data_IF_849040818439
#
_entry.id   IF_849040818439
#
_cell.length_a   1.000
_cell.length_b   1.000
_cell.length_c   1.000
_cell.angle_alpha   90.00
_cell.angle_beta   90.00
_cell.angle_gamma   90.00
#
_symmetry.space_group_name_H-M   'P 1'
#
loop_
_entity.id
_entity.type
_entity.pdbx_description
1 polymer ?
#
# COMPACT_ATOMS: atom_id res chain seq x y z
N UNK A 1 33.31 23.28 -15.89
CA UNK A 1 32.39 23.26 -17.41
C UNK A 1 33.13 22.61 -18.41
N UNK A 2 32.84 21.59 -19.01
CA UNK A 2 33.45 21.38 -20.14
C UNK A 2 32.76 21.36 -21.64
N UNK A 3 33.81 21.35 -22.47
CA UNK A 3 32.89 22.01 -23.67
C UNK A 3 31.57 20.63 -24.75
N UNK A 4 31.38 19.82 -23.94
CA UNK A 4 30.34 18.74 -24.56
C UNK A 4 29.66 19.17 -23.71
N UNK A 5 29.12 19.89 -22.40
CA UNK A 5 28.04 20.35 -22.23
C UNK A 5 27.21 21.85 -22.86
N UNK A 6 28.21 22.34 -23.35
CA UNK A 6 28.01 23.58 -24.19
C UNK A 6 27.48 23.60 -26.04
N UNK A 7 28.16 22.02 -26.21
CA UNK A 7 27.52 20.96 -28.03
C UNK A 7 25.99 20.65 -27.22
N UNK A 8 26.03 19.73 -25.80
CA UNK A 8 24.78 19.22 -26.32
C UNK A 8 23.98 20.17 -25.79
N UNK A 9 24.05 21.17 -24.60
CA UNK A 9 23.02 22.26 -24.94
C UNK A 9 22.77 23.02 -26.15
N UNK A 10 23.22 23.17 -26.87
CA UNK A 10 23.12 24.09 -28.33
C UNK A 10 22.39 23.15 -29.06
N UNK A 11 22.58 21.54 -29.07
CA UNK A 11 21.60 20.42 -30.03
C UNK A 11 20.27 20.71 -29.17
N UNK A 12 20.05 20.33 -27.55
CA UNK A 12 18.64 20.71 -27.22
C UNK A 12 18.03 21.99 -27.47
N UNK A 13 18.91 23.28 -27.98
CA UNK A 13 18.36 24.30 -28.29
C UNK A 13 17.82 24.24 -29.75
N UNK A 14 18.71 23.51 -30.37
CA UNK A 14 18.08 23.74 -31.71
C UNK A 14 16.97 22.50 -32.05
N UNK A 15 16.89 21.56 -31.86
CA UNK A 15 16.11 20.39 -31.65
C UNK A 15 14.53 21.31 -31.48
N UNK A 16 15.17 22.17 -30.11
CA UNK A 16 13.64 23.18 -29.45
C UNK A 16 13.22 24.21 -30.45
N UNK A 17 14.30 24.83 -31.88
CA UNK A 17 13.83 25.61 -32.52
C UNK A 17 13.36 24.81 -33.53
N UNK A 18 13.41 23.90 -34.38
CA UNK A 18 12.95 22.71 -34.94
C UNK A 18 11.80 22.48 -34.75
N UNK A 19 11.51 21.79 -33.41
CA UNK A 19 10.32 20.81 -33.30
C UNK A 19 9.10 22.61 -33.25
N UNK A 20 9.81 23.80 -32.64
CA UNK A 20 8.52 24.71 -32.88
C UNK A 20 8.54 25.40 -34.39
N UNK A 21 9.21 25.60 -35.45
CA UNK A 21 8.95 25.45 -36.59
C UNK A 21 8.08 24.58 -37.29
N UNK A 22 8.44 23.67 -36.76
CA UNK A 22 7.36 22.25 -37.05
C UNK A 22 5.87 22.40 -36.48
N UNK A 23 5.48 22.92 -35.71
CA UNK A 23 4.60 23.12 -34.62
C UNK A 23 4.07 24.49 -35.61
N UNK A 24 4.59 25.56 -36.09
CA UNK A 24 4.08 26.48 -36.42
C UNK A 24 3.45 26.17 -38.18
N UNK A 25 3.97 25.36 -38.94
CA UNK A 25 4.17 25.00 -40.49
C UNK A 25 2.52 23.68 -39.75
N UNK A 26 2.98 23.01 -39.06
CA UNK A 26 1.40 22.07 -38.63
C UNK A 26 -0.03 23.17 -38.43
N UNK A 27 0.52 24.03 -37.61
CA UNK A 27 -0.81 25.14 -37.40
C UNK A 27 -1.16 26.00 -38.63
N UNK A 28 -0.13 26.27 -39.84
CA UNK A 28 -0.72 26.95 -40.68
C UNK A 28 -1.67 25.93 -41.89
N UNK A 29 -1.05 24.83 -41.73
CA UNK A 29 -1.15 24.12 -42.93
C UNK A 29 -3.00 23.64 -42.09
N UNK A 30 -2.83 23.38 -40.94
CA UNK A 30 -4.43 23.06 -40.59
C UNK A 30 -5.39 24.45 -40.40
N UNK A 31 -5.24 25.74 -40.38
CA UNK A 31 -5.56 26.57 -40.32
C UNK A 31 -6.24 26.72 -42.20
N UNK A 32 -5.26 26.23 -42.73
CA UNK A 32 -5.51 26.61 -44.74
C UNK A 32 -6.32 25.70 -44.93
N UNK A 33 -6.43 24.53 -44.54
CA UNK A 33 -7.45 23.12 -44.36
C UNK A 33 -8.85 23.51 -43.33
N UNK A 34 -8.47 24.24 -42.50
CA UNK A 34 -10.15 24.99 -41.90
C UNK A 34 -10.63 25.47 -42.95
N UNK A 35 -9.94 26.73 -43.48
CA UNK A 35 -10.45 27.58 -44.41
C UNK A 35 -11.01 27.72 -45.58
N UNK A 36 -10.34 26.02 -46.32
CA UNK A 36 -11.05 25.16 -47.86
C UNK A 36 -12.50 24.65 -47.40
N UNK A 37 -12.36 24.02 -46.25
CA UNK A 37 -13.62 23.48 -45.04
C UNK A 37 -14.93 24.57 -45.33
N UNK A 38 -14.42 25.78 -44.75
CA UNK A 38 -15.60 27.01 -44.65
C UNK A 38 -15.93 27.14 -45.94
N UNK A 39 -15.19 27.59 -47.16
CA UNK A 39 -15.60 27.72 -48.21
C UNK A 39 -16.46 27.06 -48.87
N UNK A 40 -16.11 25.88 -48.86
CA UNK A 40 -17.16 24.31 -49.16
C UNK A 40 -18.26 24.45 -48.48
N UNK A 41 -18.60 25.07 -47.19
CA UNK A 41 -20.13 25.27 -46.54
C UNK A 41 -20.39 26.59 -46.88
N UNK A 42 -19.67 27.19 -47.22
CA UNK A 42 -20.42 28.83 -47.62
C UNK A 42 -20.89 28.37 -49.28
N UNK A 43 -20.92 27.54 -50.02
CA UNK A 43 -21.30 27.16 -51.49
C UNK A 43 -22.66 26.28 -51.28
N UNK A 44 -23.20 25.84 -50.01
CA UNK A 44 -24.66 25.76 -49.89
C UNK A 44 -25.66 26.49 -50.00
N UNK A 45 -26.73 25.92 -50.57
CA UNK A 45 -27.65 27.25 -50.19
C UNK A 45 -28.48 27.50 -49.11
N UNK A 46 -29.14 28.50 -49.45
CA UNK A 46 -29.80 29.37 -48.51
C UNK A 46 -31.23 28.08 -47.58
N UNK A 47 -31.53 27.86 -46.51
CA UNK A 47 -30.27 28.71 -45.14
C UNK A 47 -29.36 27.86 -44.76
N UNK A 48 -28.93 26.75 -45.41
CA UNK A 48 -27.65 25.68 -44.80
C UNK A 48 -26.49 26.40 -44.75
N UNK A 49 -26.20 27.44 -45.58
CA UNK A 49 -24.73 27.89 -45.23
C UNK A 49 -24.89 28.71 -44.23
N UNK A 50 -26.30 29.64 -43.95
CA UNK A 50 -26.09 30.77 -42.90
C UNK A 50 -26.42 29.58 -41.03
N UNK A 51 -26.57 28.60 -41.04
CA UNK A 51 -26.63 27.79 -40.54
C UNK A 51 -25.67 27.07 -39.64
N UNK A 52 -24.64 26.11 -40.95
CA UNK A 52 -23.18 25.68 -41.42
C UNK A 52 -22.15 26.97 -40.68
N UNK A 53 -22.05 28.36 -41.46
CA UNK A 53 -21.23 29.11 -40.84
C UNK A 53 -21.01 29.68 -39.86
N UNK A 54 -22.68 29.98 -38.48
CA UNK A 54 -22.77 29.68 -37.27
C UNK A 54 -22.24 28.13 -36.90
N UNK A 55 -22.54 27.45 -36.82
CA UNK A 55 -22.30 26.46 -36.17
C UNK A 55 -20.56 26.41 -36.16
N UNK A 56 -20.19 26.35 -37.38
CA UNK A 56 -18.37 26.39 -37.26
C UNK A 56 -18.47 26.88 -36.64
N UNK A 57 -18.35 28.78 -36.91
CA UNK A 57 -17.14 30.33 -36.22
C UNK A 57 -17.29 29.69 -34.57
N UNK A 58 -18.84 28.27 -34.19
CA UNK A 58 -18.72 27.99 -32.79
C UNK A 58 -18.31 27.11 -32.32
N UNK A 59 -17.75 26.11 -33.21
CA UNK A 59 -17.07 25.11 -33.31
C UNK A 59 -15.60 25.16 -33.24
N UNK A 60 -15.33 26.24 -34.14
CA UNK A 60 -13.77 26.55 -33.91
C UNK A 60 -13.25 27.59 -33.00
N UNK A 61 -14.44 27.86 -32.04
CA UNK A 61 -14.20 29.11 -31.42
C UNK A 61 -14.31 28.09 -29.65
N UNK A 62 -14.77 26.86 -29.88
CA UNK A 62 -14.93 26.02 -28.84
C UNK A 62 -13.02 25.15 -29.21
N UNK A 63 -12.97 24.82 -30.11
CA UNK A 63 -11.67 24.21 -30.40
C UNK A 63 -9.96 25.26 -30.92
N UNK A 64 -10.96 26.15 -30.26
CA UNK A 64 -10.08 27.18 -30.75
C UNK A 64 -8.63 27.36 -30.17
N UNK A 65 -7.42 26.83 -31.13
CA UNK A 65 -6.51 27.86 -31.10
C UNK A 65 -5.14 27.34 -30.10
N UNK A 66 -6.06 27.17 -28.45
CA UNK A 66 -5.08 26.93 -27.55
C UNK A 66 -5.79 25.76 -26.50
N UNK A 67 -6.93 25.23 -27.49
CA UNK A 67 -7.92 23.87 -27.00
C UNK A 67 -7.04 22.50 -27.11
N UNK A 68 -6.42 22.42 -27.72
CA UNK A 68 -5.62 20.90 -27.39
C UNK A 68 -4.16 20.15 -26.87
N UNK A 69 -4.23 20.61 -25.48
CA UNK A 69 -3.26 19.84 -24.97
C UNK A 69 -4.01 19.43 -23.53
N UNK A 70 -4.77 17.87 -23.29
CA UNK A 70 -5.47 17.26 -22.81
C UNK A 70 -4.83 17.07 -21.19
N UNK A 71 -3.66 17.54 -20.65
CA UNK A 71 -3.15 17.07 -19.64
C UNK A 71 -3.82 17.43 -18.15
N UNK A 72 -4.60 18.33 -17.94
CA UNK A 72 -5.25 18.65 -16.55
C UNK A 72 -6.95 18.59 -16.49
N UNK A 73 -7.24 17.99 -17.53
CA UNK A 73 -8.90 18.25 -17.25
C UNK A 73 -9.02 17.41 -16.26
N UNK A 74 -8.82 15.93 -15.63
CA UNK A 74 -9.16 15.53 -14.03
C UNK A 74 -8.53 16.29 -13.43
N UNK A 75 -7.24 16.78 -13.52
CA UNK A 75 -7.12 17.43 -11.90
C UNK A 75 -7.73 18.56 -12.15
N UNK A 76 -8.05 19.25 -12.88
CA UNK A 76 -9.57 20.24 -12.81
C UNK A 76 -10.47 20.48 -12.23
N UNK A 77 -10.87 19.10 -11.81
CA UNK A 77 -11.93 18.87 -11.53
C UNK A 77 -12.13 18.00 -10.57
N UNK A 78 -11.34 17.00 -9.96
CA UNK A 78 -10.30 16.72 -9.22
C UNK A 78 -10.22 18.04 -8.02
N UNK A 79 -9.40 18.90 -8.21
CA UNK A 79 -9.44 19.82 -7.01
C UNK A 79 -10.74 20.43 -6.76
N UNK A 80 -11.83 20.61 -7.79
CA UNK A 80 -13.00 20.90 -7.11
C UNK A 80 -13.67 20.10 -6.40
N UNK A 81 -13.27 18.77 -6.60
CA UNK A 81 -13.84 17.55 -5.78
C UNK A 81 -13.51 17.98 -4.27
N UNK A 82 -12.16 18.03 -4.41
CA UNK A 82 -11.36 18.32 -2.91
C UNK A 82 -11.60 19.37 -2.34
N UNK A 83 -11.98 20.43 -2.60
CA UNK A 83 -12.26 21.76 -2.10
C UNK A 83 -13.39 21.61 -1.50
N UNK A 84 -14.49 20.77 -1.95
CA UNK A 84 -15.87 20.40 -1.58
C UNK A 84 -15.44 19.21 -0.19
N UNK A 85 -15.07 18.48 -0.58
CA UNK A 85 -14.57 17.68 0.70
C UNK A 85 -13.85 18.10 1.62
N UNK A 86 -12.51 18.87 1.36
CA UNK A 86 -12.04 19.46 2.65
C UNK A 86 -13.39 20.78 3.33
N UNK A 87 -13.87 21.27 2.55
CA UNK A 87 -15.03 22.21 3.34
C UNK A 87 -16.17 21.15 4.14
N UNK A 88 -16.81 20.13 3.98
CA UNK A 88 -17.63 19.20 4.34
C UNK A 88 -16.60 18.66 5.71
N UNK A 89 -15.13 17.77 5.55
CA UNK A 89 -14.51 17.63 6.63
C UNK A 89 -14.25 18.84 7.68
N UNK A 90 -14.44 19.97 7.61
CA UNK A 90 -14.38 21.29 8.34
C UNK A 90 -15.45 21.59 8.91
N UNK A 91 -16.51 21.67 8.43
CA UNK A 91 -17.90 21.43 8.55
C UNK A 91 -18.02 20.73 9.79
N UNK A 92 -17.61 19.14 9.32
CA UNK A 92 -18.13 18.26 9.93
C UNK A 92 -17.09 18.35 11.73
N UNK A 93 -15.81 18.48 11.16
CA UNK A 93 -14.89 19.04 12.66
C UNK A 93 -15.70 20.02 13.32
N UNK A 94 -16.06 21.54 12.73
CA UNK A 94 -16.62 22.58 13.69
C UNK A 94 -17.51 22.44 14.06
N UNK A 95 -18.47 20.90 13.44
CA UNK A 95 -19.56 20.58 14.20
C UNK A 95 -19.63 20.10 15.23
N UNK A 96 -18.69 19.13 15.33
CA UNK A 96 -18.71 18.18 16.49
C UNK A 96 -17.50 18.94 17.94
N UNK A 97 -16.85 20.45 17.52
CA UNK A 97 -16.41 21.07 18.46
C UNK A 97 -17.87 22.07 19.17
N UNK A 98 -18.77 22.34 18.30
CA UNK A 98 -19.93 22.93 18.80
C UNK A 98 -20.72 22.30 19.43
N UNK A 99 -20.69 20.63 19.45
CA UNK A 99 -21.85 19.69 20.07
C UNK A 99 -21.52 19.76 21.76
N UNK A 100 -20.38 20.61 22.75
CA UNK A 100 -19.96 20.90 23.87
C UNK A 100 -20.61 21.93 24.17
N UNK A 101 -20.64 22.82 23.47
CA UNK A 101 -22.30 24.18 23.63
C UNK A 101 -22.97 24.00 23.06
N UNK A 102 -23.85 23.20 22.13
CA UNK A 102 -25.67 23.07 22.32
C UNK A 102 -25.77 21.95 20.77
N UNK A 103 -26.12 21.49 20.66
CA UNK A 103 -26.10 20.53 19.19
C UNK A 103 -26.93 21.59 18.23
N UNK A 104 -28.33 22.55 18.74
CA UNK A 104 -28.66 23.29 17.88
C UNK A 104 -28.19 24.64 17.03
N UNK A 105 -26.73 24.88 18.16
CA UNK A 105 -26.03 26.06 17.45
C UNK A 105 -25.26 25.78 15.98
N UNK A 106 -24.88 24.05 15.99
CA UNK A 106 -24.75 23.84 14.61
C UNK A 106 -25.47 24.20 13.65
N UNK A 107 -26.54 23.92 13.59
CA UNK A 107 -27.34 24.02 12.44
C UNK A 107 -28.20 25.40 12.47
N UNK A 108 -28.26 26.26 13.13
CA UNK A 108 -28.77 27.87 13.73
C UNK A 108 -27.79 28.27 12.88
N UNK A 109 -26.66 28.50 12.84
CA UNK A 109 -25.28 28.77 12.59
C UNK A 109 -25.23 28.45 11.61
N UNK A 110 -25.42 27.32 10.96
CA UNK A 110 -24.83 26.10 9.52
C UNK A 110 -24.24 27.20 8.49
N UNK A 111 -25.26 27.61 8.10
CA UNK A 111 -24.72 29.22 6.88
C UNK A 111 -23.69 29.70 7.02
N UNK A 112 -23.25 30.81 8.43
CA UNK A 112 -22.78 31.77 9.09
C UNK A 112 -21.18 30.96 9.21
N UNK A 113 -21.01 29.63 9.66
CA UNK A 113 -20.35 28.64 9.97
C UNK A 113 -19.20 28.55 8.48
N UNK A 114 -20.39 28.05 7.47
CA UNK A 114 -19.86 27.69 6.03
C UNK A 114 -18.89 28.96 5.31
N UNK A 115 -19.84 30.38 5.43
CA UNK A 115 -19.22 31.39 5.40
C UNK A 115 -17.90 31.91 5.39
N UNK A 116 -17.97 31.87 6.82
CA UNK A 116 -16.53 31.56 8.23
C UNK A 116 -15.65 30.70 7.53
N UNK A 117 -15.57 29.39 7.39
CA UNK A 117 -14.80 28.59 6.73
C UNK A 117 -14.28 29.10 5.10
N UNK A 118 -15.37 29.26 4.16
CA UNK A 118 -15.03 29.56 3.04
C UNK A 118 -14.16 30.92 2.57
N UNK A 119 -14.45 31.76 3.84
CA UNK A 119 -13.91 33.42 3.82
C UNK A 119 -12.33 33.13 4.06
N UNK A 120 -11.63 32.08 5.31
CA UNK A 120 -10.42 31.85 5.76
C UNK A 120 -9.99 31.15 4.66
N UNK A 121 -10.53 29.79 4.05
CA UNK A 121 -10.24 29.22 2.66
C UNK A 121 -9.84 30.33 1.86
N UNK A 122 -10.55 31.11 1.46
CA UNK A 122 -10.60 32.06 -0.01
C UNK A 122 -9.25 33.10 0.39
N UNK A 123 -9.11 33.99 1.56
CA UNK A 123 -7.88 34.39 2.34
C UNK A 123 -6.75 34.09 2.22
N UNK A 124 -6.22 32.69 2.56
CA UNK A 124 -5.34 31.73 2.87
C UNK A 124 -4.91 31.04 1.68
N UNK A 125 -5.97 30.86 0.71
CA UNK A 125 -5.83 29.77 -0.78
C UNK A 125 -5.23 31.18 -2.08
N UNK A 126 -6.68 31.99 -2.50
CA UNK A 126 -6.56 32.02 -3.62
C UNK A 126 -6.12 33.66 -3.61
N UNK A 127 -6.58 34.40 -2.54
CA UNK A 127 -6.06 35.87 -2.09
C UNK A 127 -4.29 35.32 -2.03
N UNK A 128 -3.62 34.91 -1.29
CA UNK A 128 -2.31 34.91 -0.85
C UNK A 128 -1.26 33.45 -2.21
N UNK A 129 -2.41 32.51 -2.14
CA UNK A 129 -0.95 31.68 -3.14
C UNK A 129 -1.75 31.52 -4.27
N UNK A 130 -2.72 32.28 -5.03
CA UNK A 130 -2.65 32.40 -6.69
C UNK A 130 -3.39 30.56 -6.93
N UNK A 131 -4.04 30.11 -6.01
CA UNK A 131 -4.51 28.61 -6.06
C UNK A 131 -5.79 28.18 -5.15
N UNK A 132 -6.70 27.59 -5.12
CA UNK A 132 -7.70 26.84 -4.19
C UNK A 132 -6.80 25.84 -3.62
N UNK A 133 -7.29 24.90 -2.32
CA UNK A 133 -6.00 24.12 -1.90
C UNK A 133 -6.37 22.91 -2.51
N UNK A 134 -7.51 21.93 -3.29
CA UNK A 134 -7.53 20.96 -3.87
C UNK A 134 -6.91 21.65 -5.38
N UNK A 135 -7.04 22.48 -5.96
CA UNK A 135 -6.21 23.22 -6.95
C UNK A 135 -4.45 23.01 -7.13
N UNK A 136 -4.22 23.13 -5.81
CA UNK A 136 -2.34 23.83 -4.99
C UNK A 136 -2.04 21.83 -5.15
N UNK A 137 -2.91 20.83 -4.39
CA UNK A 137 -2.50 19.55 -4.72
C UNK A 137 -2.23 19.24 -6.31
N UNK A 138 -2.98 19.35 -6.84
CA UNK A 138 -3.41 19.31 -8.17
C UNK A 138 -1.89 19.42 -8.84
N UNK A 139 -1.32 20.62 -8.40
CA UNK A 139 -0.46 21.41 -8.86
C UNK A 139 -0.39 22.66 -10.27
N UNK A 140 -2.14 22.95 -9.53
CA UNK A 140 -2.41 24.16 -10.57
C UNK A 140 -2.62 25.46 -9.73
N UNK A 141 -2.58 26.52 -10.45
CA UNK A 141 -2.32 28.04 -10.20
C UNK A 141 -3.92 28.32 -11.19
N UNK A 142 -4.38 30.03 -10.53
CA UNK A 142 -4.88 30.45 -11.63
C UNK A 142 -4.19 31.31 -12.52
N UNK A 143 -4.80 31.99 -13.35
CA UNK A 143 -3.89 32.51 -14.39
C UNK A 143 -5.25 33.24 -15.12
N UNK A 144 -4.51 34.78 -15.65
CA UNK A 144 -5.42 35.74 -16.24
C UNK A 144 -5.62 35.56 -17.96
N UNK A 145 -6.66 34.58 -17.97
CA UNK A 145 -7.07 34.16 -19.85
C UNK A 145 -6.62 35.05 -20.87
N UNK A 146 -6.94 36.32 -20.14
CA UNK A 146 -7.05 37.87 -20.91
C UNK A 146 -5.52 37.64 -21.86
N UNK A 147 -4.69 37.46 -20.76
CA UNK A 147 -3.29 37.77 -21.70
C UNK A 147 -2.84 36.75 -22.66
N UNK A 148 -2.19 36.61 -23.72
CA UNK A 148 -1.99 36.00 -24.76
C UNK A 148 -0.12 35.39 -24.61
N UNK A 149 0.24 35.43 -24.08
CA UNK A 149 1.62 35.18 -23.30
C UNK A 149 2.04 33.78 -23.15
N UNK A 150 3.34 33.07 -23.70
CA UNK A 150 3.70 32.18 -23.47
C UNK A 150 4.20 31.82 -21.83
N UNK A 151 4.29 33.01 -21.07
CA UNK A 151 4.68 33.20 -19.73
C UNK A 151 3.22 32.93 -18.85
N UNK A 152 2.70 32.67 -17.62
CA UNK A 152 1.81 32.72 -17.35
C UNK A 152 1.28 33.86 -16.21
N UNK A 153 0.31 34.61 -16.53
CA UNK A 153 -0.19 36.21 -15.65
C UNK A 153 -0.78 35.35 -14.44
N UNK A 154 -0.40 35.96 -13.34
CA UNK A 154 -1.49 36.09 -11.90
C UNK A 154 -2.83 36.59 -12.23
N UNK A 155 -3.56 36.28 -11.66
CA UNK A 155 -4.91 36.92 -11.59
C UNK A 155 -4.78 38.13 -10.94
N UNK A 156 -5.70 39.13 -11.25
CA UNK A 156 -5.62 40.70 -11.09
C UNK A 156 -6.48 40.46 -9.47
N UNK A 157 -6.09 41.54 -8.83
CA UNK A 157 -6.81 42.15 -7.55
C UNK A 157 -8.36 42.00 -7.45
N UNK A 158 -8.37 42.63 -8.68
CA UNK A 158 -9.92 42.55 -8.93
C UNK A 158 -11.05 41.46 -9.52
N UNK A 159 -10.44 40.40 -9.98
CA UNK A 159 -10.55 39.20 -10.47
C UNK A 159 -10.53 38.36 -9.26
N UNK A 160 -9.33 38.28 -8.49
CA UNK A 160 -9.90 37.99 -7.15
C UNK A 160 -10.81 38.10 -6.32
N UNK A 161 -10.91 39.05 -6.47
CA UNK A 161 -12.03 39.93 -5.23
C UNK A 161 -13.54 39.71 -5.49
N UNK A 162 -13.45 39.62 -7.09
CA UNK A 162 -14.68 38.88 -7.66
C UNK A 162 -15.32 37.54 -7.67
N UNK A 163 -14.05 37.12 -7.61
CA UNK A 163 -14.35 35.18 -7.64
C UNK A 163 -14.77 35.25 -6.19
N UNK A 164 -13.80 35.84 -5.00
CA UNK A 164 -14.29 35.54 -3.41
C UNK A 164 -15.50 36.10 -3.23
N UNK A 165 -15.96 37.17 -3.42
CA UNK A 165 -17.40 37.74 -4.09
C UNK A 165 -18.50 36.59 -4.10
N UNK A 166 -18.54 35.93 -5.47
CA UNK A 166 -19.19 35.08 -6.05
C UNK A 166 -19.35 33.42 -5.30
N UNK A 167 -17.94 33.39 -4.68
CA UNK A 167 -18.20 31.75 -4.35
C UNK A 167 -17.85 31.61 -3.03
N UNK A 168 -17.52 33.15 -1.91
CA UNK A 168 -17.99 33.03 -0.56
C UNK A 168 -19.02 33.71 -0.17
N UNK A 169 -19.72 35.01 -0.62
CA UNK A 169 -20.67 36.11 -0.48
C UNK A 169 -21.59 35.44 -1.23
N UNK A 170 -21.49 35.07 -2.54
CA UNK A 170 -22.80 34.81 -3.40
C UNK A 170 -23.33 33.37 -2.80
N UNK A 171 -22.62 32.32 -2.44
CA UNK A 171 -23.22 30.91 -2.06
C UNK A 171 -23.79 31.27 -1.22
N UNK A 172 -23.87 32.09 0.24
CA UNK A 172 -24.03 32.08 1.93
C UNK A 172 -25.27 33.31 1.15
N UNK A 173 -25.52 34.47 0.32
CA UNK A 173 -26.35 35.15 0.14
C UNK A 173 -27.62 34.38 -1.07
N UNK A 174 -27.43 33.25 -1.16
CA UNK A 174 -28.15 32.58 -2.18
C UNK A 174 -28.86 31.59 -1.18
N UNK A 175 -27.89 30.30 -0.21
CA UNK A 175 -28.70 29.93 1.14
C UNK A 175 -29.46 30.82 1.82
N UNK A 176 -28.77 31.94 2.16
CA UNK A 176 -29.70 32.91 3.09
C UNK A 176 -31.33 33.73 2.73
N UNK A 177 -30.59 33.58 0.83
CA UNK A 177 -32.12 33.70 0.46
C UNK A 177 -33.68 32.77 0.36
N UNK A 178 -32.69 31.49 -0.14
CA UNK A 178 -33.36 30.39 0.20
C UNK A 178 -33.87 29.85 1.37
N UNK A 179 -33.31 30.03 2.62
CA UNK A 179 -34.15 30.05 3.73
C UNK A 179 -35.33 30.65 3.78
N UNK A 180 -34.86 32.23 3.89
CA UNK A 180 -35.73 33.13 4.22
C UNK A 180 -36.93 33.17 3.02
N UNK A 181 -36.89 32.32 1.98
CA UNK A 181 -37.90 31.99 1.33
C UNK A 181 -38.99 30.70 1.43
N UNK A 182 -38.02 29.98 2.14
CA UNK A 182 -38.91 28.60 2.61
C UNK A 182 -39.84 29.06 4.12
N UNK A 183 -39.08 30.07 4.77
CA UNK A 183 -39.43 30.40 6.14
C UNK A 183 -40.72 31.31 6.25
N UNK A 184 -41.19 32.64 4.74
CA UNK A 184 -42.10 32.88 4.72
C UNK A 184 -42.91 32.81 3.42
N UNK A 185 -43.19 31.23 3.23
CA UNK A 185 -44.05 30.51 2.74
C UNK A 185 -44.55 29.38 3.29
N UNK A 186 -45.64 29.36 4.56
CA UNK A 186 -45.79 28.81 5.82
C UNK A 186 -46.50 27.93 5.21
N UNK A 187 -47.02 27.24 3.80
CA UNK A 187 -47.38 25.93 3.44
C UNK A 187 -48.80 25.36 4.05
N UNK A 188 -49.56 26.26 4.67
CA UNK A 188 -50.73 26.06 5.25
C UNK A 188 -51.86 27.70 4.54
N UNK A 189 -51.30 28.34 4.59
CA UNK A 189 -51.85 29.84 3.61
C UNK A 189 -51.42 29.76 2.31
N UNK A 190 -52.27 30.60 1.55
CA UNK A 190 -52.42 30.67 0.48
C UNK A 190 -51.06 31.75 0.10
N UNK A 191 -49.82 31.52 -0.54
CA UNK A 191 -48.34 32.96 0.13
C UNK A 191 -48.86 33.88 -1.14
N UNK A 192 -48.55 35.11 -0.71
CA UNK A 192 -48.45 36.55 -1.14
C UNK A 192 -48.60 36.41 -2.73
N UNK A 193 -48.63 36.85 -3.59
CA UNK A 193 -48.64 37.10 -5.14
C UNK A 193 -47.44 37.88 -5.58
N UNK A 194 -46.70 38.60 -4.47
CA UNK A 194 -45.09 38.89 -4.25
C UNK A 194 -44.58 37.55 -4.29
N UNK A 195 -44.56 37.28 -3.26
CA UNK A 195 -43.63 35.99 -2.93
C UNK A 195 -43.48 34.63 -3.98
N UNK A 196 -44.86 34.74 -4.46
CA UNK A 196 -44.88 33.30 -5.72
C UNK A 196 -43.85 34.23 -6.72
N UNK A 197 -44.40 35.15 -7.13
CA UNK A 197 -43.41 36.09 -8.48
C UNK A 197 -41.87 35.76 -8.52
N UNK A 198 -41.36 35.96 -6.40
CA UNK A 198 -39.78 35.44 -6.61
C UNK A 198 -39.40 34.12 -6.12
N UNK A 199 -40.31 33.18 -5.49
CA UNK A 199 -40.28 31.69 -6.25
C UNK A 199 -40.12 31.84 -7.30
N UNK A 200 -40.30 31.85 -7.88
CA UNK A 200 -40.61 31.57 -9.69
C UNK A 200 -39.70 32.23 -10.27
N UNK A 201 -39.06 33.24 -9.73
CA UNK A 201 -37.75 33.98 -9.92
C UNK A 201 -36.51 33.34 -9.77
N UNK A 202 -36.35 33.00 -8.38
CA UNK A 202 -35.70 31.93 -8.10
C UNK A 202 -35.76 31.09 -8.91
N UNK A 203 -36.36 30.03 -9.20
CA UNK A 203 -36.79 29.12 -9.94
C UNK A 203 -36.03 28.74 -11.49
N UNK A 204 -36.70 30.49 -11.59
CA UNK A 204 -36.23 30.79 -12.86
C UNK A 204 -34.16 31.18 -13.57
N UNK A 205 -34.17 31.19 -12.61
CA UNK A 205 -32.58 31.63 -12.02
C UNK A 205 -31.83 30.23 -11.77
N UNK A 206 -32.04 29.58 -10.89
CA UNK A 206 -31.49 28.35 -11.09
C UNK A 206 -32.07 27.65 -11.81
N UNK A 207 -32.64 27.42 -12.32
CA UNK A 207 -33.09 26.71 -14.01
C UNK A 207 -31.83 27.33 -14.96
N UNK A 208 -31.77 28.24 -15.28
CA UNK A 208 -31.28 28.89 -16.38
C UNK A 208 -29.83 28.98 -16.08
N UNK A 209 -29.25 29.52 -14.69
CA UNK A 209 -27.85 28.86 -14.28
C UNK A 209 -27.71 27.53 -14.22
N UNK A 210 -28.09 26.24 -13.70
CA UNK A 210 -27.98 24.88 -14.01
C UNK A 210 -27.87 24.79 -15.61
N UNK A 211 -29.00 24.85 -15.94
CA UNK A 211 -28.43 24.69 -17.63
C UNK A 211 -27.35 25.68 -18.64
N UNK A 212 -26.97 26.75 -18.07
CA UNK A 212 -25.83 27.38 -18.29
C UNK A 212 -24.28 26.43 -17.58
N UNK A 213 -24.46 26.25 -16.57
CA UNK A 213 -23.44 25.30 -16.44
C UNK A 213 -23.51 24.09 -17.14
N UNK A 214 -24.35 23.55 -17.37
CA UNK A 214 -24.30 21.78 -17.87
C UNK A 214 -23.55 22.56 -19.45
N UNK A 215 -24.14 23.41 -20.13
CA UNK A 215 -23.42 23.72 -21.28
C UNK A 215 -22.47 24.54 -21.37
N UNK A 216 -21.62 25.13 -20.04
CA UNK A 216 -20.55 25.31 -19.94
C UNK A 216 -19.60 24.19 -19.61
N UNK A 217 -20.01 23.64 -19.14
CA UNK A 217 -19.17 22.27 -18.96
C UNK A 217 -19.22 21.28 -20.03
N UNK A 218 -20.09 21.07 -20.68
CA UNK A 218 -19.70 20.25 -21.96
C UNK A 218 -18.76 20.84 -23.10
N UNK A 219 -18.72 22.49 -23.00
CA UNK A 219 -17.99 22.92 -23.39
C UNK A 219 -16.22 22.91 -22.71
N UNK A 220 -16.31 22.83 -21.31
CA UNK A 220 -15.15 22.19 -20.59
C UNK A 220 -14.72 20.65 -20.77
N UNK A 221 -15.47 20.32 -21.19
CA UNK A 221 -15.14 18.02 -21.74
C UNK A 221 -13.90 18.43 -22.68
N UNK A 222 -14.78 19.31 -24.01
CA UNK A 222 -13.90 19.74 -25.35
C UNK A 222 -13.05 20.10 -25.18
N UNK A 223 -12.81 21.13 -24.31
CA UNK A 223 -11.33 22.23 -24.49
C UNK A 223 -10.54 22.45 -23.07
N UNK A 224 -11.62 22.17 -21.77
CA UNK A 224 -10.46 21.99 -20.68
C UNK A 224 -9.88 23.39 -19.94
N UNK A 225 -10.59 24.65 -20.55
CA UNK A 225 -9.92 25.79 -20.04
C UNK A 225 -10.84 26.43 -19.04
N UNK A 226 -12.24 26.24 -18.68
CA UNK A 226 -12.81 26.63 -17.43
C UNK A 226 -14.22 26.10 -17.18
N UNK A 227 -13.57 25.31 -15.42
CA UNK A 227 -14.43 24.23 -15.39
C UNK A 227 -15.87 25.40 -14.93
N UNK A 228 -16.04 26.33 -14.30
CA UNK A 228 -17.17 26.83 -14.07
C UNK A 228 -17.58 28.08 -14.49
N UNK A 229 -19.16 28.70 -14.59
CA UNK A 229 -19.72 29.61 -15.07
C UNK A 229 -18.22 30.90 -14.95
N UNK A 230 -18.11 30.98 -13.33
CA UNK A 230 -17.31 31.75 -12.91
C UNK A 230 -16.21 32.10 -13.29
N UNK A 231 -15.50 30.99 -13.60
CA UNK A 231 -14.15 31.10 -14.13
C UNK A 231 -13.87 31.44 -15.74
N UNK A 232 -15.37 31.27 -16.19
CA UNK A 232 -15.55 31.94 -17.76
C UNK A 232 -15.92 33.48 -18.03
N UNK A 233 -16.61 33.90 -16.83
CA UNK A 233 -17.17 35.01 -16.66
C UNK A 233 -15.64 35.63 -16.59
N UNK A 234 -15.01 35.49 -15.26
CA UNK A 234 -14.00 36.27 -14.83
C UNK A 234 -12.75 36.52 -15.88
N UNK A 235 -12.85 35.45 -16.81
CA UNK A 235 -11.46 34.87 -17.33
C UNK A 235 -10.45 34.26 -16.92
N UNK A 236 -10.77 33.78 -15.69
CA UNK A 236 -9.90 33.41 -14.59
C UNK A 236 -9.68 31.62 -15.55
N UNK A 237 -8.10 31.31 -15.61
CA UNK A 237 -8.24 29.76 -16.12
C UNK A 237 -7.01 29.28 -15.00
N UNK A 238 -7.41 28.12 -14.59
CA UNK A 238 -6.75 27.02 -13.89
C UNK A 238 -5.54 26.21 -15.08
N UNK A 239 -4.03 26.38 -14.33
CA UNK A 239 -3.18 26.19 -15.19
C UNK A 239 -2.20 25.69 -14.60
N UNK A 240 -0.89 24.65 -15.25
CA UNK A 240 0.38 24.42 -14.42
C UNK A 240 1.12 24.98 -14.21
N UNK A 241 1.90 25.93 -13.04
CA UNK A 241 2.60 26.64 -13.02
C UNK A 241 3.85 26.42 -14.03
N UNK A 242 4.78 25.52 -13.98
CA UNK A 242 5.42 25.11 -15.03
C UNK A 242 4.57 24.06 -16.40
N UNK A 243 5.19 24.41 -17.42
CA UNK A 243 4.75 23.12 -18.47
C UNK A 243 5.62 21.87 -18.50
N UNK A 244 6.21 21.45 -17.86
CA UNK A 244 7.23 20.18 -17.98
C UNK A 244 6.58 19.11 -16.81
N UNK A 245 5.52 19.47 -15.58
CA UNK A 245 5.33 18.01 -15.21
C UNK A 245 4.53 17.14 -15.89
N UNK A 246 5.26 16.46 -16.66
CA UNK A 246 4.28 15.19 -16.81
C UNK A 246 3.76 14.69 -15.46
N UNK A 247 2.33 14.24 -15.51
CA UNK A 247 1.60 14.00 -13.89
C UNK A 247 2.07 12.67 -13.96
N UNK A 248 3.40 11.97 -13.35
CA UNK A 248 3.69 11.38 -12.78
C UNK A 248 2.28 10.88 -11.81
N UNK A 249 1.91 9.94 -12.40
CA UNK A 249 1.15 8.78 -11.48
C UNK A 249 1.37 8.25 -9.92
N UNK A 250 1.60 8.49 -9.12
CA UNK A 250 2.04 8.23 -7.53
C UNK A 250 1.64 6.93 -7.94
N UNK A 251 2.31 5.90 -8.52
CA UNK A 251 2.56 4.25 -8.08
C UNK A 251 2.39 4.07 -6.38
N UNK A 252 2.86 4.76 -5.60
CA UNK A 252 3.66 4.24 -4.45
C UNK A 252 2.12 3.82 -3.72
N UNK A 253 1.21 4.25 -4.10
CA UNK A 253 -0.44 3.97 -3.13
C UNK A 253 -0.43 2.56 -3.76
N UNK A 254 -0.61 2.01 -4.96
CA UNK A 254 -1.00 0.72 -5.62
C UNK A 254 0.37 -0.04 -5.16
N UNK A 255 1.74 0.27 -5.76
CA UNK A 255 2.81 -0.46 -5.24
C UNK A 255 2.31 -0.93 -3.55
N UNK A 256 2.03 0.21 -2.48
CA UNK A 256 2.14 -0.24 -1.14
C UNK A 256 0.86 -1.58 -1.29
N UNK A 257 -0.19 -1.68 -1.99
CA UNK A 257 -0.80 -2.31 -1.72
C UNK A 257 -1.29 -3.70 -2.34
N UNK A 258 0.05 -3.57 -3.67
CA UNK A 258 0.19 -5.05 -4.13
C UNK A 258 1.09 -5.67 -3.57
N UNK A 259 2.20 -5.35 -2.98
CA UNK A 259 2.92 -5.60 -1.92
C UNK A 259 2.30 -6.38 -0.86
N UNK A 260 1.31 -5.47 -0.43
CA UNK A 260 0.93 -5.93 1.27
C UNK A 260 -0.15 -7.16 0.52
N UNK A 261 -0.88 -7.22 -0.42
CA UNK A 261 -1.95 -8.11 -1.26
C UNK A 261 -1.01 -9.75 -1.72
N UNK A 262 0.23 -9.45 -2.47
CA UNK A 262 0.79 -10.45 -2.75
C UNK A 262 2.09 -11.19 -1.67
N UNK A 263 2.17 -10.21 -0.29
CA UNK A 263 2.75 -10.46 0.74
C UNK A 263 2.13 -11.30 2.08
N UNK A 264 0.41 -11.14 1.90
CA UNK A 264 -0.55 -11.64 2.84
C UNK A 264 -0.79 -13.22 1.90
N UNK A 265 -0.97 -13.16 0.74
CA UNK A 265 -1.47 -13.91 0.08
C UNK A 265 0.04 -15.23 0.36
N UNK A 266 1.08 -14.78 -0.03
CA UNK A 266 2.44 -15.74 0.01
C UNK A 266 1.91 -16.23 1.71
N UNK A 267 2.37 -15.10 2.63
CA UNK A 267 2.23 -16.13 4.09
C UNK A 267 1.08 -16.73 3.90
N UNK A 268 -0.27 -16.69 3.52
CA UNK A 268 -1.29 -18.19 3.57
C UNK A 268 -0.59 -19.31 2.89
N UNK A 269 0.28 -19.18 1.94
CA UNK A 269 0.47 -20.02 1.22
C UNK A 269 1.93 -21.04 2.36
N UNK A 270 2.84 -19.93 2.93
CA UNK A 270 4.02 -20.47 3.66
C UNK A 270 3.68 -20.34 4.66
N UNK A 271 2.32 -20.08 5.82
CA UNK A 271 2.36 -20.62 7.34
C UNK A 271 2.01 -21.77 7.51
N UNK A 272 0.92 -22.22 6.36
CA UNK A 272 0.54 -23.86 6.81
C UNK A 272 1.90 -24.60 6.62
N UNK A 273 2.98 -24.36 5.72
CA UNK A 273 4.18 -25.05 5.24
C UNK A 273 5.41 -25.28 6.45
N UNK A 274 4.90 -23.41 7.07
CA UNK A 274 6.17 -23.49 8.52
C UNK A 274 5.44 -23.92 9.84
N UNK A 275 5.78 -24.99 9.57
CA UNK A 275 5.11 -25.52 11.22
C UNK A 275 5.29 -25.30 12.31
N UNK A 276 3.94 -24.25 12.90
CA UNK A 276 4.06 -23.84 14.14
C UNK A 276 4.94 -24.13 15.42
N UNK A 277 4.96 -26.02 15.42
CA UNK A 277 5.71 -26.06 16.51
C UNK A 277 6.86 -26.03 16.18
N UNK A 278 7.54 -25.98 15.39
CA UNK A 278 9.11 -26.31 14.69
C UNK A 278 9.62 -24.65 15.04
N UNK A 279 8.70 -23.47 14.40
CA UNK A 279 9.14 -22.48 14.94
C UNK A 279 8.94 -21.41 16.44
N UNK A 280 8.07 -22.17 16.81
CA UNK A 280 7.74 -21.98 18.34
C UNK A 280 9.35 -22.46 19.15
N UNK A 281 9.50 -23.95 18.53
CA UNK A 281 10.92 -24.54 19.49
C UNK A 281 12.02 -23.89 19.01
N UNK A 282 12.30 -23.61 17.60
CA UNK A 282 13.50 -22.60 17.24
C UNK A 282 13.08 -20.80 17.92
N UNK A 283 12.58 -20.30 18.46
CA UNK A 283 12.46 -19.12 18.73
C UNK A 283 12.16 -19.48 20.24
N UNK A 284 12.12 -19.94 21.18
CA UNK A 284 12.53 -20.55 21.89
C UNK A 284 14.18 -20.90 22.82
N UNK A 285 14.82 -21.60 21.41
CA UNK A 285 15.90 -22.29 21.76
C UNK A 285 17.05 -20.93 21.64
N UNK A 286 16.53 -19.72 20.45
CA UNK A 286 17.19 -18.51 20.18
C UNK A 286 16.60 -17.50 21.55
N UNK A 287 15.93 -17.72 21.97
CA UNK A 287 15.70 -16.71 23.30
C UNK A 287 16.18 -17.24 24.22
N UNK A 288 16.46 -18.49 24.18
CA UNK A 288 17.47 -18.86 25.84
C UNK A 288 18.68 -18.74 25.81
N UNK A 289 19.33 -18.90 24.22
CA UNK A 289 20.68 -18.57 23.95
C UNK A 289 20.74 -17.17 24.10
N UNK A 290 20.51 -16.16 23.77
CA UNK A 290 20.60 -14.77 24.22
C UNK A 290 20.34 -14.11 25.28
N UNK A 291 19.53 -15.34 26.11
CA UNK A 291 18.99 -14.86 27.68
C UNK A 291 20.91 -15.36 28.35
N UNK A 292 21.17 -16.68 27.85
CA UNK A 292 22.04 -17.14 28.69
C UNK A 292 23.61 -16.49 28.17
N UNK A 293 23.93 -16.25 26.89
CA UNK A 293 24.87 -14.66 26.88
C UNK A 293 24.75 -13.44 27.56
N UNK A 294 23.21 -12.98 28.22
CA UNK A 294 23.40 -12.32 28.58
C UNK A 294 23.51 -12.53 30.56
N UNK A 295 23.54 -14.09 31.00
CA UNK A 295 24.33 -14.22 32.69
C UNK A 295 24.92 -14.88 32.33
N UNK A 296 25.95 -14.97 31.51
CA UNK A 296 27.31 -15.47 31.14
C UNK A 296 28.61 -14.30 32.57
N UNK A 297 28.31 -14.48 34.01
CA UNK A 297 29.16 -13.87 34.20
C UNK A 297 28.21 -13.90 36.05
N UNK A 298 28.95 -14.74 36.79
CA UNK A 298 28.27 -15.30 38.14
C UNK A 298 28.03 -16.47 38.49
N UNK A 299 29.63 -16.83 39.14
CA UNK A 299 29.98 -18.38 39.87
C UNK A 299 29.29 -19.76 39.63
N UNK A 300 30.69 -20.59 40.00
CA UNK A 300 29.82 -22.42 40.05
C UNK A 300 29.36 -22.78 41.24
N UNK A 301 28.01 -22.48 42.03
CA UNK A 301 27.34 -22.97 43.24
C UNK A 301 26.68 -24.28 42.38
N UNK A 302 26.01 -24.79 43.29
CA UNK A 302 25.46 -26.32 43.29
C UNK A 302 24.16 -26.12 42.00
N UNK A 303 23.70 -27.30 40.94
CA UNK A 303 22.83 -26.94 40.10
C UNK A 303 21.31 -27.08 41.15
N UNK A 304 21.06 -26.06 41.22
CA UNK A 304 19.00 -25.98 41.70
C UNK A 304 18.82 -26.15 40.46
N UNK A 305 17.99 -27.08 40.20
CA UNK A 305 17.23 -28.04 39.08
C UNK A 305 15.98 -27.03 38.83
N UNK A 306 15.72 -26.58 37.99
CA UNK A 306 15.52 -24.91 37.70
C UNK A 306 14.05 -25.66 36.77
N UNK A 307 13.25 -26.64 36.29
CA UNK A 307 12.92 -26.92 35.39
C UNK A 307 11.28 -26.46 35.73
N UNK A 308 10.57 -26.79 35.37
CA UNK A 308 8.92 -26.13 35.30
C UNK A 308 8.40 -27.19 36.66
N UNK A 309 8.96 -27.83 36.57
CA UNK A 309 8.35 -29.21 37.69
C UNK A 309 9.62 -29.75 38.83
N UNK A 310 10.19 -29.06 38.87
CA UNK A 310 11.57 -28.89 39.89
C UNK A 310 10.97 -29.40 41.15
N UNK A 311 9.68 -29.25 41.61
CA UNK A 311 9.45 -29.59 43.31
C UNK A 311 8.39 -30.75 43.12
N UNK A 312 8.55 -31.48 42.32
CA UNK A 312 7.90 -33.07 42.15
C UNK A 312 9.03 -33.36 42.96
N UNK A 313 8.66 -34.72 43.55
CA UNK A 313 9.29 -36.12 44.01
C UNK A 313 9.98 -36.57 43.37
N UNK A 314 11.24 -37.34 43.73
CA UNK A 314 12.14 -38.08 42.32
C UNK A 314 10.67 -39.32 42.17
N UNK A 315 10.27 -39.87 42.92
CA UNK A 315 9.41 -41.17 42.29
C UNK A 315 8.63 -40.93 41.39
N UNK A 316 7.83 -39.40 41.41
CA UNK A 316 6.68 -39.24 40.49
C UNK A 316 7.42 -38.29 39.03
N UNK A 317 6.69 -38.91 38.26
CA UNK A 317 6.95 -38.57 36.72
C UNK A 317 6.34 -37.45 36.10
N UNK A 318 7.26 -36.70 35.90
CA UNK A 318 6.46 -35.21 35.39
C UNK A 318 6.04 -34.62 34.31
N UNK A 319 6.41 -35.98 33.30
CA UNK A 319 5.58 -35.87 32.31
C UNK A 319 4.17 -36.41 32.24
N UNK A 320 4.05 -37.90 33.28
CA UNK A 320 2.87 -38.11 33.88
C UNK A 320 2.03 -37.21 34.20
N UNK A 321 2.62 -36.47 35.25
CA UNK A 321 1.47 -35.30 36.09
C UNK A 321 1.56 -34.10 35.03
N UNK A 322 2.37 -33.49 34.17
CA UNK A 322 1.89 -32.80 33.03
C UNK A 322 0.89 -33.32 32.17
N UNK A 323 0.85 -34.33 31.60
CA UNK A 323 -0.38 -34.79 31.06
C UNK A 323 -1.46 -35.01 31.10
N UNK A 324 -1.77 -35.62 32.78
CA UNK A 324 -2.86 -35.72 33.20
C UNK A 324 -3.14 -34.35 33.35
N UNK A 325 -2.72 -33.20 34.06
CA UNK A 325 -2.90 -31.94 34.31
C UNK A 325 -3.13 -31.37 33.14
N UNK A 326 -2.99 -31.64 31.65
CA UNK A 326 -3.18 -30.44 30.53
C UNK A 326 -4.61 -31.59 30.18
N UNK A 327 -4.42 -32.83 30.74
CA UNK A 327 -6.64 -33.39 30.05
C UNK A 327 -7.33 -32.60 30.89
N UNK A 328 -7.21 -32.46 32.08
CA UNK A 328 -8.21 -31.66 32.78
C UNK A 328 -8.43 -30.25 32.34
N UNK A 329 -7.74 -29.48 31.66
CA UNK A 329 -8.36 -28.29 30.46
C UNK A 329 -9.35 -28.21 30.34
N UNK A 330 -10.21 -29.51 30.10
CA UNK A 330 -11.49 -29.17 29.01
C UNK A 330 -12.73 -28.57 30.14
N UNK A 331 -13.38 -27.38 30.12
CA UNK A 331 -14.10 -26.62 31.03
C UNK A 331 -15.17 -27.25 31.63
N UNK A 332 -15.81 -29.12 30.97
CA UNK A 332 -16.91 -29.29 31.68
C UNK A 332 -16.07 -30.37 32.87
N UNK A 333 -14.80 -30.60 32.91
CA UNK A 333 -14.61 -32.38 33.79
C UNK A 333 -14.12 -30.95 35.07
N UNK A 334 -13.52 -30.10 34.91
CA UNK A 334 -12.99 -29.00 36.49
C UNK A 334 -13.87 -29.30 37.66
N UNK A 335 -15.65 -29.39 36.84
CA UNK A 335 -16.68 -29.63 37.91
C UNK A 335 -16.39 -30.44 38.98
N UNK A 336 -15.91 -31.66 38.33
CA UNK A 336 -16.06 -33.25 38.62
C UNK A 336 -14.69 -33.71 39.39
N UNK A 337 -13.65 -32.87 38.93
CA UNK A 337 -12.00 -33.05 39.84
C UNK A 337 -11.87 -32.46 40.78
N UNK A 338 -13.40 -31.77 41.38
CA UNK A 338 -12.77 -31.19 43.02
C UNK A 338 -12.52 -31.74 44.05
N UNK A 339 -12.81 -33.07 43.86
CA UNK A 339 -12.27 -34.01 44.51
C UNK A 339 -10.88 -34.63 44.25
N UNK A 340 -10.33 -34.20 43.14
CA UNK A 340 -9.21 -34.92 42.43
C UNK A 340 -8.49 -34.49 41.83
N UNK A 341 -7.96 -32.99 42.12
CA UNK A 341 -6.89 -32.03 41.72
C UNK A 341 -5.55 -32.57 41.99
N UNK A 342 -4.76 -32.66 41.24
CA UNK A 342 -3.16 -33.74 40.98
C UNK A 342 -2.58 -33.78 42.15
N UNK A 343 -2.94 -35.16 42.57
CA UNK A 343 -2.20 -35.28 44.46
C UNK A 343 -0.94 -35.62 43.64
N UNK A 344 -0.13 -34.84 44.16
CA UNK A 344 1.78 -35.22 43.82
C UNK A 344 1.84 -36.10 44.78
N UNK A 345 2.23 -37.61 44.06
CA UNK A 345 2.29 -38.98 44.65
C UNK A 345 0.83 -40.18 44.56
N UNK A 346 0.18 -39.86 43.20
CA UNK A 346 -0.69 -40.52 43.11
C UNK A 346 -0.28 -42.00 42.57
N UNK A 347 -0.89 -43.04 42.53
CA UNK A 347 -0.23 -44.00 41.62
C UNK A 347 -0.38 -44.23 40.06
N UNK A 348 -1.23 -42.87 39.76
CA UNK A 348 -1.09 -42.88 38.33
C UNK A 348 -0.09 -41.78 37.48
N UNK A 349 0.83 -40.61 38.34
CA UNK A 349 1.87 -40.29 38.35
C UNK A 349 3.14 -40.73 38.96
N UNK A 350 3.10 -41.87 39.55
CA UNK A 350 4.38 -42.44 39.82
C UNK A 350 5.34 -43.03 38.51
N UNK A 351 6.25 -43.28 39.04
CA UNK A 351 7.26 -43.76 38.29
C UNK A 351 7.16 -45.23 37.81
N UNK A 352 7.16 -45.54 36.36
CA UNK A 352 6.91 -47.17 36.13
C UNK A 352 8.18 -47.55 35.06
N UNK A 353 8.90 -48.10 35.15
CA UNK A 353 10.02 -48.52 34.63
C UNK A 353 10.85 -47.51 34.29
N UNK A 354 11.88 -46.96 35.33
CA UNK A 354 12.62 -46.06 35.69
C UNK A 354 13.87 -45.86 34.50
N UNK A 355 13.98 -44.72 33.88
CA UNK A 355 14.92 -43.95 33.34
C UNK A 355 15.17 -42.92 33.36
N UNK A 356 16.35 -42.69 33.07
CA UNK A 356 17.34 -41.64 33.77
C UNK A 356 17.69 -40.73 32.07
N UNK A 357 17.83 -39.54 32.23
CA UNK A 357 17.95 -38.81 31.10
C UNK A 357 19.70 -38.29 31.07
N UNK A 358 20.06 -38.31 29.66
CA UNK A 358 21.76 -38.11 30.18
C UNK A 358 21.06 -36.62 28.95
N UNK A 359 22.26 -35.43 29.79
CA UNK A 359 23.46 -35.61 30.68
C UNK A 359 22.56 -35.60 32.49
N UNK A 360 21.33 -35.51 32.22
CA UNK A 360 20.90 -33.98 33.69
C UNK A 360 20.56 -35.48 34.63
N UNK A 361 20.66 -36.96 34.94
CA UNK A 361 20.56 -37.73 35.85
C UNK A 361 19.06 -38.15 35.86
N UNK A 362 18.19 -37.06 35.52
CA UNK A 362 16.73 -36.62 35.82
C UNK A 362 16.04 -38.30 35.80
N UNK A 363 15.43 -38.77 36.82
CA UNK A 363 14.06 -40.03 36.17
C UNK A 363 13.07 -39.68 35.62
N UNK A 364 12.44 -40.59 34.81
CA UNK A 364 11.06 -40.50 34.22
C UNK A 364 10.94 -42.21 33.96
N UNK A 365 9.29 -42.57 32.83
CA UNK A 365 9.03 -43.37 33.03
C UNK A 365 9.45 -43.91 31.87
N UNK A 366 9.93 -45.28 31.09
CA UNK A 366 10.60 -45.59 30.28
C UNK A 366 9.52 -45.48 28.96
N UNK A 367 8.12 -45.50 29.06
CA UNK A 367 7.33 -44.95 27.99
C UNK A 367 6.73 -43.45 27.48
N UNK A 368 7.40 -42.79 28.86
CA UNK A 368 6.72 -41.46 29.00
C UNK A 368 8.40 -40.76 27.94
N UNK A 369 9.53 -41.06 28.66
CA UNK A 369 10.34 -40.42 28.02
C UNK A 369 11.34 -40.85 26.62
N UNK A 370 11.12 -42.70 26.23
CA UNK A 370 11.39 -42.88 25.09
C UNK A 370 10.39 -41.93 23.92
N UNK A 371 9.08 -41.59 24.47
CA UNK A 371 8.07 -41.17 23.73
C UNK A 371 8.45 -39.77 23.08
N UNK A 372 8.92 -39.43 23.98
CA UNK A 372 9.46 -37.92 24.04
C UNK A 372 10.46 -37.54 23.14
N UNK A 373 11.34 -38.25 23.00
CA UNK A 373 12.62 -38.10 22.33
C UNK A 373 12.60 -38.53 21.12
N UNK A 374 11.48 -39.86 20.62
CA UNK A 374 11.29 -39.98 19.29
C UNK A 374 10.15 -39.34 18.60
N UNK A 375 9.65 -38.18 19.24
CA UNK A 375 8.96 -37.01 19.21
C UNK A 375 9.31 -36.02 19.02
N UNK A 376 10.64 -35.97 19.06
CA UNK A 376 11.68 -34.88 18.34
C UNK A 376 12.84 -35.36 17.85
N UNK A 377 13.18 -36.30 17.00
CA UNK A 377 13.95 -36.41 15.77
C UNK A 377 15.40 -36.20 15.95
N UNK A 378 15.82 -36.58 17.08
CA UNK A 378 17.14 -35.70 17.66
C UNK A 378 17.84 -34.61 17.65
N UNK A 379 16.45 -34.05 17.65
CA UNK A 379 16.87 -32.64 18.19
C UNK A 379 16.87 -31.82 19.47
N UNK A 380 16.72 -33.21 20.33
CA UNK A 380 16.39 -32.86 21.86
C UNK A 380 15.63 -32.42 22.59
N UNK A 381 15.08 -33.09 23.73
CA UNK A 381 14.00 -32.68 24.39
C UNK A 381 14.60 -31.47 25.90
N UNK A 382 13.68 -31.11 26.15
CA UNK A 382 13.58 -30.05 27.19
C UNK A 382 12.87 -30.94 28.70
N UNK A 383 14.37 -31.30 29.69
CA UNK A 383 13.57 -31.84 31.12
C UNK A 383 13.65 -31.15 32.10
N UNK A 384 12.35 -31.52 32.02
CA UNK A 384 10.92 -30.76 32.82
C UNK A 384 11.16 -30.58 34.08
N UNK A 385 12.42 -31.44 34.51
CA UNK A 385 12.85 -30.90 36.02
C UNK A 385 14.00 -30.28 35.82
N UNK A 386 15.21 -30.23 35.69
CA UNK A 386 16.12 -29.24 35.35
C UNK A 386 16.36 -28.27 34.52
N UNK A 387 15.47 -28.19 33.60
CA UNK A 387 15.71 -27.17 31.87
C UNK A 387 16.73 -27.48 31.15
N UNK A 388 17.22 -28.72 31.06
CA UNK A 388 18.36 -29.13 30.51
C UNK A 388 18.06 -29.78 28.96
N UNK A 389 18.71 -29.62 27.98
CA UNK A 389 18.50 -30.85 26.71
C UNK A 389 19.02 -31.96 26.68
N UNK A 390 18.23 -32.97 26.64
CA UNK A 390 18.23 -34.52 26.22
C UNK A 390 18.47 -35.39 25.39
N UNK A 391 18.97 -36.10 25.13
CA UNK A 391 19.38 -36.61 23.64
C UNK A 391 19.19 -37.81 23.45
N UNK A 392 19.46 -38.59 24.92
CA UNK A 392 19.66 -39.99 25.52
C UNK A 392 18.99 -39.97 26.89
N UNK A 393 18.39 -41.69 26.69
CA UNK A 393 18.19 -42.40 28.15
C UNK A 393 18.54 -43.70 28.39
N UNK A 394 19.15 -43.55 29.08
CA UNK A 394 19.57 -45.38 29.69
C UNK A 394 18.63 -45.86 30.57
N UNK A 395 18.66 -47.07 31.65
CA UNK A 395 17.91 -47.28 32.21
C UNK A 395 18.12 -47.10 33.54
N UNK A 396 17.70 -46.82 34.72
CA UNK A 396 18.41 -46.09 35.94
C UNK A 396 18.49 -47.55 36.91
N UNK A 397 19.70 -47.65 36.87
CA UNK A 397 20.15 -48.89 37.69
C UNK A 397 19.85 -48.60 39.10
N UNK A 398 19.96 -47.62 39.68
CA UNK A 398 19.67 -47.19 41.04
C UNK A 398 21.09 -47.17 41.90
N UNK A 399 20.86 -47.12 43.19
CA UNK A 399 22.09 -47.10 43.68
C UNK A 399 23.26 -48.55 43.94
N UNK A 400 23.06 -48.79 42.87
CA UNK A 400 24.19 -50.19 42.16
C UNK A 400 25.28 -49.59 41.77
N UNK A 401 26.42 -49.47 42.29
CA UNK A 401 27.53 -48.77 41.66
C UNK A 401 27.82 -50.02 40.94
N UNK A 402 28.04 -49.55 39.59
CA UNK A 402 28.56 -50.44 38.11
C UNK A 402 30.20 -49.46 37.70
N UNK A 403 30.81 -50.78 38.20
CA UNK A 403 32.12 -49.97 37.45
C UNK A 403 32.75 -49.95 36.09
N UNK A 404 32.36 -48.60 35.81
CA UNK A 404 32.61 -48.03 34.41
C UNK A 404 33.83 -48.59 33.82
N UNK A 405 33.39 -49.79 33.27
CA UNK A 405 34.84 -50.03 32.38
C UNK A 405 35.35 -49.54 31.15
N UNK A 406 36.48 -48.46 31.71
CA UNK A 406 37.33 -47.60 30.49
C UNK A 406 38.11 -48.57 29.45
N UNK A 407 37.59 -48.22 28.27
CA UNK A 407 38.81 -49.28 27.26
C UNK A 407 39.57 -48.50 27.20
N UNK A 408 40.95 -48.98 27.55
CA UNK A 408 42.30 -48.87 27.75
C UNK A 408 43.10 -49.12 26.40
N UNK A 409 42.96 -48.64 25.57
CA UNK A 409 44.15 -48.38 23.87
C UNK A 409 44.75 -49.86 23.32
N UNK A 410 45.66 -49.67 22.77
CA UNK A 410 45.57 -50.31 21.69
C UNK A 410 47.33 -51.42 21.73
N UNK A 411 47.32 -52.43 21.67
CA UNK A 411 48.67 -53.08 20.58
C UNK A 411 48.02 -54.37 19.86
N UNK A 412 49.10 -53.90 18.96
CA UNK A 412 49.26 -55.43 17.79
C UNK A 412 50.46 -56.37 18.83
N UNK A 413 50.45 -57.78 18.03
CA UNK A 413 50.22 -59.00 17.06
C UNK A 413 50.07 -60.28 17.47
N UNK A 414 49.88 -61.24 16.08
CA UNK A 414 49.91 -61.51 14.87
C UNK A 414 49.08 -62.18 14.25
N UNK A 415 48.67 -62.52 12.65
CA UNK A 415 49.26 -62.30 12.11
C UNK A 415 50.20 -63.31 10.44
N UNK A 416 49.34 -63.91 10.27
CA UNK A 416 49.73 -64.49 8.68
C UNK A 416 48.53 -64.73 7.64
N UNK A 417 49.19 -64.31 6.75
CA UNK A 417 47.88 -64.28 5.49
C UNK A 417 48.41 -65.25 4.36
N UNK A 418 47.36 -65.90 3.99
CA UNK A 418 46.93 -66.28 2.53
C UNK A 418 48.63 -66.85 1.23
N UNK A 419 48.02 -67.52 0.18
CA UNK A 419 47.36 -67.21 -0.56
C UNK A 419 46.54 -67.79 -1.48
N UNK A 420 45.57 -67.72 -2.37
CA UNK A 420 44.97 -67.70 -3.78
C UNK A 420 45.30 -69.30 -4.47
N UNK A 421 43.99 -69.54 -5.10
CA UNK A 421 43.93 -69.93 -5.91
C UNK A 421 42.65 -69.70 -7.10
N UNK A 422 42.56 -69.64 -8.04
CA UNK A 422 41.10 -69.22 -8.57
C UNK A 422 40.34 -70.23 -9.38
N UNK A 423 39.06 -70.32 -9.25
CA UNK A 423 37.72 -70.66 -10.39
C UNK A 423 36.69 -70.81 -9.72
N UNK A 424 35.72 -70.94 -10.27
CA UNK A 424 34.98 -70.44 -11.76
C UNK A 424 33.27 -70.98 -12.22
N UNK A 425 32.49 -69.74 -12.27
CA UNK A 425 31.31 -70.54 -12.96
C UNK A 425 30.08 -71.17 -12.40
N UNK A 426 28.74 -69.87 -12.54
CA UNK A 426 27.38 -70.31 -12.80
C UNK A 426 26.75 -71.70 -12.92
N UNK A 427 25.15 -72.37 -12.03
CA UNK A 427 24.14 -71.27 -12.84
C UNK A 427 23.40 -71.17 -11.90
N UNK A 428 22.43 -70.23 -12.11
CA UNK A 428 20.75 -70.29 -12.90
C UNK A 428 19.69 -71.26 -12.76
N UNK A 429 18.80 -71.15 -13.47
CA UNK A 429 17.99 -69.87 -13.79
C UNK A 429 17.12 -69.07 -12.96
N UNK A 430 16.25 -68.69 -12.72
CA UNK A 430 14.42 -68.14 -14.06
C UNK A 430 13.65 -67.20 -13.27
N UNK A 431 13.17 -66.41 -13.46
CA UNK A 431 12.11 -65.73 -15.00
C UNK A 431 11.54 -64.60 -15.08
N UNK A 432 11.63 -63.15 -15.11
CA UNK A 432 10.48 -62.49 -16.00
C UNK A 432 10.45 -61.73 -17.03
N UNK A 433 9.70 -61.20 -17.92
CA UNK A 433 9.33 -60.58 -18.96
C UNK A 433 9.24 -58.68 -19.03
N UNK A 434 9.18 -58.27 -20.35
CA UNK A 434 8.91 -58.23 -21.92
C UNK A 434 9.67 -57.57 -22.23
N UNK A 435 9.31 -57.65 -23.80
CA UNK A 435 10.09 -57.13 -25.19
C UNK A 435 9.68 -55.68 -25.80
N UNK A 436 10.70 -55.14 -26.68
CA UNK A 436 10.82 -53.84 -27.28
C UNK A 436 9.38 -54.00 -28.15
N UNK A 437 9.77 -52.22 -28.71
CA UNK A 437 9.98 -52.18 -30.50
C UNK A 437 9.30 -50.89 -30.71
N UNK A 438 10.10 -49.98 -31.70
CA UNK A 438 11.34 -49.80 -32.62
C UNK A 438 11.18 -49.21 -33.33
N UNK A 439 12.67 -48.77 -34.02
CA UNK A 439 13.44 -47.67 -34.85
C UNK A 439 12.08 -46.16 -35.43
N UNK A 440 12.66 -45.78 -36.51
CA UNK A 440 14.16 -45.17 -36.59
C UNK A 440 14.39 -43.49 -36.99
N UNK A 441 15.58 -42.86 -37.30
CA UNK A 441 15.71 -41.58 -37.85
C UNK A 441 14.87 -40.44 -37.68
N UNK A 442 15.94 -39.25 -38.16
CA UNK A 442 16.80 -38.74 -38.78
C UNK A 442 17.42 -37.51 -38.48
N UNK A 443 18.73 -37.27 -39.02
CA UNK A 443 20.12 -36.84 -38.63
C UNK A 443 19.93 -34.92 -39.20
N UNK A 444 21.20 -34.43 -38.04
CA UNK A 444 20.90 -33.04 -38.40
C UNK A 444 22.35 -32.24 -37.60
N UNK A 445 23.09 -31.85 -37.79
CA UNK A 445 24.22 -30.98 -37.04
C UNK A 445 24.58 -29.69 -37.55
N UNK A 446 25.13 -28.64 -37.05
CA UNK A 446 26.35 -28.05 -37.28
C UNK A 446 26.67 -26.86 -36.01
N UNK A 447 27.32 -25.86 -36.22
CA UNK A 447 28.24 -25.40 -35.03
C UNK A 447 28.30 -24.83 -35.14
N UNK A 448 28.61 -23.24 -34.20
CA UNK A 448 29.44 -22.17 -33.61
C UNK A 448 28.52 -21.25 -33.12
N UNK A 449 29.20 -20.14 -32.25
CA UNK A 449 28.74 -18.93 -31.85
C UNK A 449 29.06 -17.67 -32.04
N UNK A 450 28.10 -16.49 -31.75
CA UNK A 450 28.42 -15.18 -32.19
C UNK A 450 27.30 -14.22 -31.84
N UNK A 451 27.46 -13.30 -31.14
CA UNK A 451 28.12 -12.33 -29.94
C UNK A 451 27.65 -11.01 -29.74
N UNK A 452 27.95 -10.54 -28.59
CA UNK A 452 27.36 -9.26 -28.46
C UNK A 452 25.70 -8.89 -27.97
N UNK A 453 25.35 -7.87 -27.43
CA UNK A 453 25.95 -7.36 -25.72
C UNK A 453 26.09 -5.43 -25.90
N UNK A 454 25.04 -4.93 -25.48
CA UNK A 454 24.41 -3.71 -25.36
C UNK A 454 24.45 -3.86 -23.65
N UNK A 455 24.69 -2.74 -22.89
CA UNK A 455 24.53 -2.59 -21.54
C UNK A 455 24.34 -1.24 -21.12
N UNK A 456 22.95 -0.16 -21.07
CA UNK A 456 22.97 1.26 -20.80
C UNK A 456 23.50 1.25 -19.16
N UNK A 457 24.26 2.30 -19.00
CA UNK A 457 24.70 2.72 -17.63
C UNK A 457 23.62 3.70 -17.03
N UNK A 458 23.48 3.57 -15.27
CA UNK A 458 23.18 4.62 -14.58
C UNK A 458 24.01 5.69 -14.73
N UNK A 459 23.99 7.08 -14.54
CA UNK A 459 24.73 7.67 -13.72
C UNK A 459 23.94 8.46 -12.96
N UNK A 460 24.00 8.78 -11.63
CA UNK A 460 23.52 9.50 -10.62
C UNK A 460 24.42 10.71 -10.75
N UNK A 461 23.59 11.74 -10.70
CA UNK A 461 23.90 13.24 -10.42
C UNK A 461 23.63 13.55 -8.33
N UNK A 462 24.99 14.10 -7.99
CA UNK A 462 25.22 14.41 -6.43
C UNK A 462 24.39 16.15 -6.46
N UNK A 463 23.27 16.42 -5.38
CA UNK A 463 23.45 17.83 -5.48
C UNK A 463 23.63 18.49 -4.88
N UNK A 464 24.88 19.19 -4.96
CA UNK A 464 25.78 19.82 -3.85
C UNK A 464 25.03 21.67 -3.95
N UNK A 465 24.65 21.85 -2.53
CA UNK A 465 24.42 23.02 -2.53
C UNK A 465 25.46 24.03 -1.99
N UNK A 466 25.37 25.63 -2.67
CA UNK A 466 26.79 26.51 -2.08
C UNK A 466 26.01 27.77 -2.31
N UNK A 467 26.44 28.18 -0.54
CA UNK A 467 26.00 29.36 0.10
C UNK A 467 26.50 30.45 -0.76
N UNK A 468 25.37 31.52 -0.98
CA UNK A 468 25.86 32.93 -1.43
C UNK A 468 26.24 33.99 -0.32
N UNK A 469 27.50 34.15 0.02
CA UNK A 469 27.81 35.32 0.83
C UNK A 469 28.32 36.45 0.49
N UNK A 470 28.10 37.84 0.57
CA UNK A 470 28.53 39.10 0.19
C UNK A 470 29.24 39.63 -0.69
N UNK A 471 28.45 40.18 -1.65
CA UNK A 471 28.97 42.14 -1.76
C UNK A 471 28.14 43.48 -1.80
#
# INVERSE_FOLDING_TARGET
MAPNDFALAQQRLAARRQAREADAQARIAAQQQASQASEQLNRLPYPLSRLGRAGISVWDSIKGREGTRPAFRVGQVDAELLDEELLELLKAQVGDALKYFGSHLQDDWSAEIMLALRAVLFKVTVWDHDATYGAALQNLKFTDARHKGPVLVTPSRWQKSLYGLFTVGGKYAWTRWEDWLVDNDNGYDQPSPALRKLSRLSESISTVHSTAAFASFLVFLVNGRYRTLLDRVLRLRLAPPTSQVSREVSFEYLNRQLVWHAFTEFLLFVLPLVGISRWRRWLTRAWRKTKSVMHSGGDEEIEIKSGEFAFLPERTCAICYQDQNTTSTSEAEVIAASGASGVVGSSQTDITNPYETIPCGCIYCFVCLAGRLEAEDGEGWICLRCGEEVKECKPWNGDVIEEVTKPTGPSKTVGFSEPSEMANIEPHPEEDDNDRTRNNEDEGSSTQPSVLGDAEAFDEEEDGEMDDDDE
#
